data_IF_613559309816
#
_entry.id   IF_613559309816
#
_cell.length_a   1.000
_cell.length_b   1.000
_cell.length_c   1.000
_cell.angle_alpha   90.00
_cell.angle_beta   90.00
_cell.angle_gamma   90.00
#
_symmetry.space_group_name_H-M   'P 1'
#
loop_
_entity.id
_entity.type
_entity.pdbx_description
1 polymer ?
#
# COMPACT_ATOMS: atom_id res chain seq x y z
N UNK A 1 -3.73 -10.72 10.33
CA UNK A 1 -4.38 -10.27 11.07
C UNK A 1 -3.83 -8.83 10.63
N UNK A 2 -4.04 -7.75 10.88
CA UNK A 2 -3.46 -6.33 11.25
C UNK A 2 -2.57 -6.82 12.68
N UNK A 3 -0.89 -6.81 12.33
CA UNK A 3 -0.43 -7.23 13.15
C UNK A 3 -0.89 -6.33 14.40
N UNK A 4 -1.64 -6.74 15.70
CA UNK A 4 -2.00 -5.28 16.91
C UNK A 4 -0.83 -4.90 17.52
N UNK A 5 -0.10 -4.36 16.94
CA UNK A 5 1.12 -3.23 17.76
C UNK A 5 1.34 -1.86 17.10
N UNK A 6 0.07 -1.61 16.35
CA UNK A 6 0.54 -0.28 15.70
C UNK A 6 0.91 0.93 16.63
N UNK A 7 1.86 1.52 16.71
CA UNK A 7 2.57 2.21 17.18
C UNK A 7 2.76 3.96 16.44
N UNK A 8 2.92 4.92 17.72
CA UNK A 8 2.86 6.35 16.89
C UNK A 8 3.80 6.47 15.91
N UNK A 9 4.57 5.38 15.80
CA UNK A 9 6.20 5.24 15.18
C UNK A 9 5.84 4.23 13.84
N UNK A 10 4.60 3.84 13.85
CA UNK A 10 4.35 2.73 12.41
C UNK A 10 4.17 3.09 11.44
N UNK A 11 4.40 2.45 10.54
CA UNK A 11 4.16 3.40 8.48
C UNK A 11 2.89 2.11 8.50
N UNK A 12 2.19 3.15 7.03
CA UNK A 12 0.93 2.96 6.53
C UNK A 12 1.59 1.90 5.46
N UNK A 13 1.33 0.72 5.52
CA UNK A 13 1.33 -0.23 4.38
C UNK A 13 -0.39 -0.23 3.47
N UNK A 14 0.09 0.47 2.04
CA UNK A 14 -0.95 0.72 1.13
C UNK A 14 -1.14 -0.17 -0.11
N UNK A 15 -2.13 -0.83 -0.36
CA UNK A 15 -1.93 -1.72 -1.75
C UNK A 15 -2.75 -1.10 -2.96
N UNK A 16 -2.29 -0.65 -3.85
CA UNK A 16 -3.50 0.10 -5.18
C UNK A 16 -2.83 -1.20 -5.95
N UNK A 17 -4.55 -0.81 -6.95
CA UNK A 17 -4.59 -1.87 -8.34
C UNK A 17 -5.26 -0.97 -8.86
N UNK A 18 -5.74 -0.55 -10.55
CA UNK A 18 -5.85 0.12 -11.46
C UNK A 18 -4.81 1.26 -11.30
N UNK A 19 -4.00 1.36 -11.11
CA UNK A 19 -3.04 2.75 -10.98
C UNK A 19 -2.30 3.21 -12.24
N UNK A 20 -3.19 4.27 -12.79
CA UNK A 20 -3.32 4.54 -14.35
C UNK A 20 -1.65 4.88 -14.85
N UNK A 21 -1.17 4.50 -16.12
CA UNK A 21 0.19 4.20 -16.58
C UNK A 21 0.89 6.19 -15.86
N UNK A 22 1.98 6.05 -15.33
CA UNK A 22 2.41 7.33 -15.20
C UNK A 22 1.93 8.24 -13.45
N UNK A 23 1.14 7.23 -13.39
CA UNK A 23 0.75 8.53 -11.63
C UNK A 23 0.96 8.00 -10.90
N UNK A 24 1.66 6.56 -10.60
CA UNK A 24 1.98 5.81 -9.12
C UNK A 24 2.83 6.66 -8.03
N UNK A 25 3.91 7.60 -8.98
CA UNK A 25 4.74 8.53 -8.11
C UNK A 25 4.01 9.70 -8.05
N UNK A 26 3.17 9.81 -8.40
CA UNK A 26 2.67 11.03 -7.77
C UNK A 26 1.44 10.96 -6.75
N UNK A 27 0.76 9.72 -7.07
CA UNK A 27 -0.10 9.01 -5.28
C UNK A 27 0.92 9.21 -4.38
N UNK A 28 2.08 8.70 -4.41
CA UNK A 28 3.16 8.40 -3.74
C UNK A 28 3.51 9.92 -3.17
N UNK A 29 3.73 10.35 -3.93
CA UNK A 29 4.33 11.87 -3.32
C UNK A 29 2.94 12.44 -2.51
N UNK A 30 2.03 12.79 -3.25
CA UNK A 30 0.58 13.10 -2.43
C UNK A 30 0.83 12.42 -0.78
N UNK A 31 0.66 10.94 -0.70
CA UNK A 31 0.29 10.45 0.14
C UNK A 31 1.60 10.89 1.40
N UNK A 32 2.89 10.50 1.11
CA UNK A 32 3.99 11.27 1.91
C UNK A 32 3.55 12.68 2.16
N UNK A 33 2.87 13.41 1.46
CA UNK A 33 2.78 14.98 1.85
C UNK A 33 2.08 15.12 2.81
N UNK A 34 0.51 14.03 2.96
CA UNK A 34 -0.74 14.19 3.58
C UNK A 34 -1.03 13.63 4.71
N UNK A 35 -0.06 12.56 5.04
CA UNK A 35 0.12 11.42 6.03
C UNK A 35 1.03 12.29 7.27
N UNK A 36 0.43 12.20 8.34
CA UNK A 36 1.71 12.50 9.37
C UNK A 36 2.54 11.11 9.66
N UNK A 37 2.20 9.51 9.19
CA UNK A 37 3.40 8.90 9.22
C UNK A 37 4.09 8.35 7.53
N UNK A 38 5.09 8.02 7.49
CA UNK A 38 5.41 6.71 6.52
C UNK A 38 4.49 6.08 5.93
N UNK A 39 4.91 6.18 4.51
CA UNK A 39 3.67 5.33 3.54
C UNK A 39 4.68 4.22 2.77
N UNK A 40 4.17 3.06 2.91
CA UNK A 40 4.68 1.71 1.69
C UNK A 40 3.20 1.62 0.88
N UNK A 41 3.40 1.88 0.19
CA UNK A 41 2.97 2.16 -1.24
C UNK A 41 3.29 0.90 -2.52
N UNK A 42 2.29 -0.22 -2.22
CA UNK A 42 2.65 -1.42 -3.25
C UNK A 42 1.64 -1.55 -4.50
N UNK A 43 2.15 -1.48 -5.93
CA UNK A 43 1.45 -1.25 -7.34
C UNK A 43 1.03 -3.30 -7.50
N UNK A 44 -0.19 -3.50 -7.10
CA UNK A 44 -0.63 -5.00 -7.36
C UNK A 44 -0.88 -5.27 -9.05
N UNK A 45 -0.58 -4.13 -9.68
CA UNK A 45 -0.66 -4.11 -11.58
C UNK A 45 0.78 -5.08 -11.59
N UNK A 46 1.66 -4.62 -11.18
CA UNK A 46 3.32 -5.49 -10.88
C UNK A 46 2.04 -7.29 -11.13
N UNK A 47 2.64 -7.80 -12.02
CA UNK A 47 2.05 -9.36 -11.62
C UNK A 47 3.32 -10.06 -11.61
N UNK A 48 4.08 -9.06 -10.43
CA UNK A 48 5.19 -10.07 -9.85
C UNK A 48 4.87 -11.08 -8.55
N UNK A 49 5.98 -11.91 -8.31
CA UNK A 49 5.72 -12.96 -7.23
C UNK A 49 5.05 -12.48 -6.12
N UNK A 50 5.34 -11.17 -5.79
CA UNK A 50 5.15 -10.44 -4.45
C UNK A 50 3.69 -9.84 -4.34
N UNK A 51 3.45 -9.71 -5.33
CA UNK A 51 1.96 -9.04 -5.49
C UNK A 51 1.48 -10.39 -5.58
N UNK A 52 1.40 -11.33 -5.89
CA UNK A 52 0.53 -12.90 -6.00
C UNK A 52 0.52 -13.00 -4.56
N UNK A 53 1.74 -13.59 -3.62
CA UNK A 53 1.50 -13.58 -2.44
C UNK A 53 0.48 -12.80 -1.92
N UNK A 54 1.11 -11.54 -2.12
CA UNK A 54 -0.34 -10.60 -1.06
C UNK A 54 -1.67 -10.81 -0.98
N UNK A 55 -1.54 -11.18 -2.74
CA UNK A 55 -3.21 -11.22 -3.03
C UNK A 55 -3.81 -13.17 -2.66
N UNK A 56 -2.97 -13.52 -2.34
CA UNK A 56 -3.06 -15.09 -1.78
C UNK A 56 -3.06 -15.62 -0.43
N UNK A 57 -2.30 -14.50 0.16
CA UNK A 57 -2.39 -14.80 1.57
C UNK A 57 -2.07 -13.32 2.36
N UNK A 58 -2.07 -12.46 1.89
CA UNK A 58 -1.97 -10.87 2.96
C UNK A 58 -3.46 -10.85 3.12
N UNK A 59 -3.98 -10.44 4.39
CA UNK A 59 -5.18 -9.86 4.74
C UNK A 59 -5.54 -8.37 4.50
N UNK A 60 -5.95 -8.24 2.95
CA UNK A 60 -6.18 -7.02 2.85
C UNK A 60 -7.80 -6.17 3.03
N UNK A 61 -7.87 -5.32 3.63
CA UNK A 61 -9.17 -4.85 3.87
C UNK A 61 -9.27 -3.81 2.53
N UNK A 62 -10.14 -4.53 1.75
CA UNK A 62 -10.23 -3.01 0.63
C UNK A 62 -11.38 -1.87 1.37
N UNK A 63 -10.57 -0.87 1.24
CA UNK A 63 -11.92 0.39 1.27
C UNK A 63 -12.42 0.94 -0.15
N UNK A 64 -13.32 1.30 0.31
CA UNK A 64 -14.28 1.68 -1.31
C UNK A 64 -14.92 2.90 -0.97
#
# INVERSE_FOLDING_TARGET
MVSGDADENSDIDLAIRGCPIGRYFSILARLIKELDHPVDLINLDKNDDFSKLLLEEGELICVS
#
